data_IF_039284315989
#
_entry.id   IF_039284315989
#
_cell.length_a   1.000
_cell.length_b   1.000
_cell.length_c   1.000
_cell.angle_alpha   90.00
_cell.angle_beta   90.00
_cell.angle_gamma   90.00
#
_symmetry.space_group_name_H-M   'P 1'
#
loop_
_entity.id
_entity.type
_entity.pdbx_description
1 polymer ?
#
# COMPACT_ATOMS: atom_id res chain seq x y z
N UNK A 1 -12.28 -27.55 -5.65
CA UNK A 1 -12.25 -27.86 -4.82
C UNK A 1 -11.52 -26.93 -4.12
N UNK A 2 -11.67 -26.61 -2.82
CA UNK A 2 -10.71 -26.15 -1.89
C UNK A 2 -9.32 -26.95 -1.87
N UNK A 3 -8.66 -26.08 -1.36
CA UNK A 3 -6.78 -26.72 -1.72
C UNK A 3 -6.89 -27.96 -0.31
N UNK A 4 -7.51 -27.45 1.04
CA UNK A 4 -7.57 -28.34 1.89
C UNK A 4 -8.69 -29.22 1.63
N UNK A 5 -9.60 -29.41 1.10
CA UNK A 5 -10.82 -30.22 0.80
C UNK A 5 -11.91 -30.43 1.66
N UNK A 6 -11.83 -28.76 2.84
CA UNK A 6 -12.87 -28.77 3.62
C UNK A 6 -13.59 -28.10 2.80
N UNK A 7 -13.65 -27.47 1.96
CA UNK A 7 -15.10 -26.31 1.24
C UNK A 7 -15.20 -27.50 -0.01
N UNK A 8 -16.48 -27.67 -0.26
CA UNK A 8 -17.26 -28.41 -1.11
C UNK A 8 -18.37 -28.32 -1.15
N UNK A 9 -19.29 -29.44 -2.16
CA UNK A 9 -20.07 -29.17 -2.73
C UNK A 9 -21.01 -30.66 -1.94
N UNK A 10 -21.65 -30.75 -0.79
CA UNK A 10 -22.31 -32.22 -0.99
C UNK A 10 -23.13 -32.71 -1.79
N UNK A 11 -22.97 -34.03 -1.11
CA UNK A 11 -23.90 -35.24 -2.33
C UNK A 11 -25.46 -34.94 -1.76
N UNK A 12 -26.03 -34.80 -3.01
CA UNK A 12 -27.77 -34.48 -3.49
C UNK A 12 -28.39 -35.78 -2.09
N UNK A 13 -28.99 -34.47 -1.28
CA UNK A 13 -29.44 -35.46 -0.49
C UNK A 13 -31.10 -34.57 0.14
N UNK A 14 -31.39 -34.79 1.69
CA UNK A 14 -32.48 -34.46 2.00
C UNK A 14 -32.03 -32.88 2.93
N UNK A 15 -32.67 -32.05 3.15
CA UNK A 15 -32.05 -30.61 3.66
C UNK A 15 -30.96 -30.96 4.88
N UNK A 16 -31.56 -31.67 5.76
CA UNK A 16 -30.80 -31.64 6.81
C UNK A 16 -29.08 -31.94 6.90
N UNK A 17 -29.44 -32.90 5.42
CA UNK A 17 -27.79 -32.99 5.21
C UNK A 17 -26.41 -31.84 4.51
N UNK A 18 -27.80 -31.04 3.88
CA UNK A 18 -26.70 -29.71 4.12
C UNK A 18 -26.39 -28.95 5.35
N UNK A 19 -27.19 -28.93 6.07
CA UNK A 19 -27.35 -27.99 7.36
C UNK A 19 -25.98 -28.92 8.37
N UNK A 20 -26.08 -30.14 8.38
CA UNK A 20 -25.06 -30.92 9.21
C UNK A 20 -24.03 -30.30 8.29
N UNK A 21 -23.48 -30.48 7.59
CA UNK A 21 -22.50 -30.36 6.89
C UNK A 21 -22.32 -28.74 6.83
N UNK A 22 -22.84 -28.26 7.39
CA UNK A 22 -22.64 -26.30 7.20
C UNK A 22 -22.29 -26.47 8.53
N UNK A 23 -23.07 -26.83 9.43
CA UNK A 23 -22.09 -27.09 11.01
C UNK A 23 -21.33 -27.85 11.41
N UNK A 24 -20.15 -28.40 9.99
CA UNK A 24 -18.99 -29.10 10.35
C UNK A 24 -18.18 -28.03 9.82
N UNK A 25 -18.28 -27.01 9.42
CA UNK A 25 -17.12 -25.76 8.33
C UNK A 25 -16.91 -24.62 9.82
N UNK A 26 -15.90 -24.19 10.17
CA UNK A 26 -14.73 -23.93 10.82
C UNK A 26 -15.33 -22.50 11.03
N UNK A 27 -15.47 -22.31 12.81
CA UNK A 27 -16.30 -20.37 12.42
C UNK A 27 -15.66 -19.35 12.25
N UNK A 28 -13.81 -19.69 11.94
CA UNK A 28 -13.47 -18.90 11.10
C UNK A 28 -13.18 -19.53 9.96
N UNK A 29 -14.06 -19.03 9.14
CA UNK A 29 -13.49 -19.36 7.45
C UNK A 29 -12.06 -19.20 7.07
N UNK A 30 -11.32 -20.39 6.38
CA UNK A 30 -10.15 -19.74 5.96
C UNK A 30 -10.30 -18.80 4.51
N UNK A 31 -9.38 -18.02 4.03
CA UNK A 31 -9.54 -17.34 2.58
C UNK A 31 -9.60 -17.94 1.26
N UNK A 32 -9.16 -19.15 1.38
CA UNK A 32 -9.70 -20.57 0.24
C UNK A 32 -10.92 -20.10 0.27
N UNK A 33 -12.14 -20.09 1.23
CA UNK A 33 -13.48 -20.25 0.79
C UNK A 33 -14.12 -19.29 -0.59
N UNK A 34 -13.43 -18.41 -0.19
CA UNK A 34 -13.50 -17.26 -0.77
C UNK A 34 -12.77 -17.52 -2.45
N UNK A 35 -12.00 -18.26 -2.46
CA UNK A 35 -10.67 -18.64 -3.73
C UNK A 35 -9.70 -17.76 -3.45
N UNK A 36 -9.10 -17.19 -2.34
CA UNK A 36 -8.03 -16.16 -1.65
C UNK A 36 -7.12 -16.72 -1.27
N UNK A 37 -5.77 -16.92 -1.50
CA UNK A 37 -4.66 -17.06 -0.99
C UNK A 37 -4.11 -17.27 0.32
N UNK A 38 -4.06 -18.11 1.39
CA UNK A 38 -3.19 -17.96 2.64
C UNK A 38 -3.22 -16.16 3.21
N UNK A 39 -2.57 -16.10 2.05
CA UNK A 39 -1.95 -14.59 2.33
C UNK A 39 -3.38 -13.23 2.91
N UNK A 40 -3.95 -13.73 2.39
CA UNK A 40 -5.16 -12.51 2.45
C UNK A 40 -5.75 -12.32 4.01
N UNK A 41 -5.26 -13.54 5.01
CA UNK A 41 -5.69 -13.08 6.28
C UNK A 41 -4.70 -12.28 6.70
N UNK A 42 -3.21 -12.75 6.65
CA UNK A 42 -2.12 -11.70 6.52
C UNK A 42 -3.11 -9.95 6.20
N UNK A 43 -2.97 -10.19 4.94
CA UNK A 43 -3.53 -8.74 4.52
C UNK A 43 -4.65 -7.99 5.29
N UNK A 44 -5.75 -9.12 5.57
CA UNK A 44 -6.56 -8.27 6.50
C UNK A 44 -6.49 -7.78 8.14
N UNK A 45 -5.57 -8.71 8.37
CA UNK A 45 -5.34 -8.21 9.77
C UNK A 45 -4.39 -7.03 10.19
N UNK A 46 -3.40 -7.16 8.78
CA UNK A 46 -2.92 -5.65 8.58
C UNK A 46 -3.63 -4.57 8.75
N UNK A 47 -4.71 -5.06 7.67
CA UNK A 47 -5.58 -3.09 7.37
C UNK A 47 -6.15 -3.29 9.10
N UNK A 48 -7.03 -4.20 9.57
CA UNK A 48 -7.42 -4.08 10.56
C UNK A 48 -6.94 -3.13 11.71
N UNK A 49 -5.37 -3.91 11.99
CA UNK A 49 -4.34 -2.84 12.60
C UNK A 49 -4.68 -2.35 12.30
N UNK A 50 -4.53 -1.31 10.74
CA UNK A 50 -3.87 -0.19 10.47
C UNK A 50 -5.16 0.91 10.77
N UNK A 51 -6.36 0.04 10.72
CA UNK A 51 -7.44 1.19 10.90
C UNK A 51 -7.98 1.04 12.22
N UNK A 52 -7.25 0.51 13.38
CA UNK A 52 -7.29 0.68 14.59
C UNK A 52 -6.22 1.41 15.07
N UNK A 53 -4.88 1.77 14.81
CA UNK A 53 -4.06 2.53 14.69
C UNK A 53 -4.68 4.34 14.55
N UNK A 54 -4.99 4.02 13.24
CA UNK A 54 -5.75 5.09 12.61
C UNK A 54 -6.69 6.27 13.70
N UNK A 55 -8.00 5.35 13.96
CA UNK A 55 -8.52 5.05 15.25
C UNK A 55 -8.16 5.94 16.27
N UNK A 56 -6.98 5.31 17.46
CA UNK A 56 -6.49 5.46 18.27
C UNK A 56 -6.10 7.13 17.68
N UNK A 57 -5.28 7.01 16.97
CA UNK A 57 -4.56 8.12 16.79
C UNK A 57 -5.78 9.59 16.43
N UNK A 58 -7.01 9.46 15.84
CA UNK A 58 -7.69 10.49 15.96
C UNK A 58 -9.07 10.51 16.87
N UNK A 59 -8.97 10.02 17.92
CA UNK A 59 -9.30 9.94 19.52
C UNK A 59 -8.77 10.03 20.57
N UNK A 60 -7.08 10.18 20.29
CA UNK A 60 -5.90 10.87 21.32
C UNK A 60 -6.36 12.35 21.29
N UNK A 61 -6.14 12.99 22.77
CA UNK A 61 -6.76 14.43 22.59
C UNK A 61 -5.35 15.20 22.35
N UNK A 62 -5.73 15.66 20.84
CA UNK A 62 -4.51 16.61 20.19
C UNK A 62 -3.77 17.16 21.57
N UNK A 63 -2.52 16.77 22.32
CA UNK A 63 -1.81 17.43 22.71
C UNK A 63 -1.68 19.17 22.60
N UNK A 64 -2.44 19.47 23.72
CA UNK A 64 -2.04 20.95 23.38
C UNK A 64 -0.53 20.91 24.59
N UNK A 65 0.43 20.97 23.71
CA UNK A 65 1.82 20.66 24.08
C UNK A 65 2.02 21.58 25.23
N UNK A 66 2.07 21.67 26.53
CA UNK A 66 2.32 22.66 27.50
C UNK A 66 3.32 21.58 28.45
N UNK A 67 4.39 21.09 27.78
CA UNK A 67 5.87 20.29 27.87
C UNK A 67 6.53 20.14 27.65
N UNK A 68 7.77 20.69 27.93
CA UNK A 68 9.40 21.11 27.44
C UNK A 68 9.69 19.83 26.58
N UNK A 69 9.29 19.39 26.17
CA UNK A 69 9.10 19.00 24.77
C UNK A 69 9.54 19.72 23.33
N UNK A 70 9.98 18.97 22.47
CA UNK A 70 9.98 19.95 21.11
C UNK A 70 8.77 19.70 20.76
N UNK A 71 8.48 21.37 19.67
CA UNK A 71 6.91 20.61 19.40
C UNK A 71 6.65 20.34 18.20
N UNK A 72 5.80 19.76 17.84
CA UNK A 72 5.29 19.07 16.87
C UNK A 72 6.27 19.93 15.05
N UNK A 73 5.80 20.86 15.49
CA UNK A 73 6.06 21.83 14.55
C UNK A 73 7.62 22.09 14.33
N UNK A 74 8.62 21.85 15.43
CA UNK A 74 9.91 22.08 15.29
C UNK A 74 10.06 20.04 14.56
N UNK A 75 10.09 18.88 15.17
CA UNK A 75 10.15 18.03 14.11
C UNK A 75 9.51 17.80 12.86
N UNK A 76 8.52 18.72 12.61
CA UNK A 76 7.89 18.81 11.00
C UNK A 76 8.84 19.01 10.43
N UNK A 77 9.39 20.48 11.09
CA UNK A 77 10.38 21.11 10.16
C UNK A 77 11.59 20.57 10.21
N UNK A 78 12.43 19.86 11.17
CA UNK A 78 13.68 18.86 11.10
C UNK A 78 13.40 18.04 10.26
N UNK A 79 11.93 17.60 9.95
CA UNK A 79 11.82 16.58 9.28
C UNK A 79 11.81 16.83 7.66
N UNK A 80 11.25 18.07 7.39
CA UNK A 80 11.27 18.89 5.60
C UNK A 80 12.50 19.02 5.62
N UNK A 81 13.52 19.54 6.30
CA UNK A 81 15.03 19.91 5.96
C UNK A 81 15.58 18.84 5.79
N UNK A 82 15.53 17.57 6.37
CA UNK A 82 16.11 16.38 6.46
C UNK A 82 15.64 15.88 4.93
N UNK A 83 14.43 15.99 4.55
CA UNK A 83 13.98 15.28 3.30
C UNK A 83 14.57 16.08 2.34
N UNK A 84 14.80 17.31 2.08
CA UNK A 84 15.13 18.45 1.46
C UNK A 84 16.32 18.13 1.02
N UNK A 85 17.43 18.10 2.22
CA UNK A 85 18.82 17.40 2.13
C UNK A 85 19.08 16.36 1.35
N UNK A 86 18.33 15.50 1.19
CA UNK A 86 18.06 14.11 0.39
C UNK A 86 17.70 14.30 -0.76
N UNK A 87 16.99 15.22 -1.15
CA UNK A 87 16.79 15.57 -2.62
C UNK A 87 17.75 15.46 -3.24
N UNK A 88 17.83 14.53 -4.56
CA UNK A 88 19.37 15.20 -6.27
C UNK A 88 18.58 16.53 -6.24
N UNK A 89 19.67 16.92 -7.13
CA UNK A 89 20.17 18.46 -7.69
C UNK A 89 19.06 18.13 -9.21
N UNK A 90 18.39 19.17 -9.92
CA UNK A 90 18.00 18.88 -10.93
C UNK A 90 18.45 18.35 -11.91
N UNK A 91 17.71 17.81 -12.72
CA UNK A 91 18.98 17.57 -14.23
C UNK A 91 19.06 18.19 -14.88
N UNK A 92 20.00 18.56 -15.47
CA UNK A 92 20.35 19.62 -16.76
C UNK A 92 19.71 19.13 -18.14
N UNK A 93 18.50 19.61 -18.59
CA UNK A 93 17.96 19.14 -20.06
C UNK A 93 18.11 19.40 -21.20
N UNK A 94 19.12 20.09 -20.55
CA UNK A 94 19.77 20.77 -22.35
C UNK A 94 20.81 19.92 -22.30
N UNK A 95 21.44 19.78 -21.85
CA UNK A 95 22.61 18.44 -21.57
C UNK A 95 22.38 16.95 -22.03
N UNK A 96 21.50 16.79 -21.54
CA UNK A 96 20.65 15.37 -21.40
C UNK A 96 20.01 15.42 -23.12
N UNK A 97 19.21 16.34 -23.46
CA UNK A 97 18.71 16.58 -24.66
C UNK A 97 19.69 16.90 -25.75
N UNK A 98 21.10 16.93 -25.28
CA UNK A 98 22.21 16.80 -26.67
C UNK A 98 22.55 15.53 -26.44
N UNK A 99 22.81 14.91 -25.15
CA UNK A 99 23.25 13.41 -25.15
C UNK A 99 22.39 12.43 -25.55
N UNK A 100 20.95 12.95 -25.48
CA UNK A 100 20.32 11.76 -25.71
C UNK A 100 19.16 12.26 -26.76
N UNK A 101 19.09 12.55 -28.12
CA UNK A 101 18.55 13.46 -29.28
C UNK A 101 17.05 12.45 -29.39
N UNK A 102 16.14 13.51 -29.62
CA UNK A 102 15.03 12.82 -30.41
C UNK A 102 15.20 12.11 -31.86
N UNK A 103 15.25 11.04 -31.93
CA UNK A 103 15.67 10.57 -32.99
C UNK A 103 14.43 9.51 -33.09
N UNK A 104 13.75 8.94 -34.25
CA UNK A 104 13.31 8.20 -35.15
C UNK A 104 13.23 6.70 -34.50
N UNK A 105 14.22 6.18 -34.57
CA UNK A 105 14.87 5.30 -34.34
C UNK A 105 14.97 4.89 -32.91
N UNK A 106 15.03 6.17 -32.26
CA UNK A 106 15.65 5.49 -30.70
C UNK A 106 14.02 6.17 -29.65
N UNK A 107 13.28 5.78 -29.97
CA UNK A 107 12.25 6.34 -29.59
C UNK A 107 12.62 6.58 -27.98
N UNK A 108 13.00 5.61 -27.12
CA UNK A 108 13.46 5.74 -25.20
C UNK A 108 13.91 6.98 -25.02
N UNK A 109 14.77 7.56 -26.14
CA UNK A 109 15.59 9.05 -26.22
C UNK A 109 14.43 10.12 -25.46
N UNK A 110 13.23 9.87 -26.17
CA UNK A 110 11.94 10.98 -26.32
C UNK A 110 10.96 10.60 -24.81
N UNK A 111 11.41 9.44 -24.13
CA UNK A 111 10.46 9.32 -22.91
C UNK A 111 11.75 9.44 -22.10
N UNK A 112 12.71 9.14 -22.01
CA UNK A 112 13.44 9.55 -21.04
C UNK A 112 13.50 11.12 -20.75
N UNK A 113 13.73 11.72 -22.03
CA UNK A 113 13.54 13.23 -21.24
C UNK A 113 12.14 14.07 -21.44
N UNK A 114 11.19 13.10 -21.23
CA UNK A 114 9.64 13.26 -20.55
C UNK A 114 9.98 13.33 -19.28
N UNK A 115 10.19 11.84 -19.03
CA UNK A 115 10.09 12.00 -17.18
C UNK A 115 11.13 12.57 -16.30
N UNK A 116 12.31 13.18 -17.02
CA UNK A 116 13.17 13.85 -16.48
C UNK A 116 12.62 15.29 -16.50
N UNK A 117 11.55 15.94 -17.01
CA UNK A 117 10.87 17.00 -17.09
C UNK A 117 10.08 17.04 -15.88
N UNK A 118 9.21 15.89 -16.15
CA UNK A 118 8.47 15.47 -14.97
C UNK A 118 8.92 15.26 -13.72
N UNK A 119 10.26 14.65 -13.42
CA UNK A 119 10.33 14.72 -12.51
C UNK A 119 11.85 15.97 -11.72
N UNK A 120 12.05 16.41 -12.48
CA UNK A 120 12.12 18.14 -12.52
C UNK A 120 11.19 18.75 -11.73
N UNK A 121 10.09 18.39 -12.52
CA UNK A 121 8.82 19.34 -12.33
C UNK A 121 8.15 18.81 -10.62
N UNK A 122 8.25 17.91 -10.29
CA UNK A 122 7.89 17.01 -9.14
C UNK A 122 9.22 17.46 -7.83
N UNK A 123 10.10 17.68 -8.11
CA UNK A 123 11.17 17.52 -6.82
C UNK A 123 11.31 19.56 -7.02
N UNK A 124 11.15 19.69 -7.85
CA UNK A 124 11.48 21.46 -7.62
C UNK A 124 10.25 22.08 -7.02
#
# INVERSE_FOLDING_TARGET
FSESGTYYVPIDGPHQNYVDYIRTLPLNPLPEVYGFHSNADITKDQQETQTLFDSILLTLPKQTTGGEGRTPSVVMDELAADILSKLPADFDTEVIGKKYPVLYNESMNTVLRQEIIRYNRLTS
#
